data_IF_980766706095
#
_entry.id   IF_980766706095
#
_cell.length_a   1.000
_cell.length_b   1.000
_cell.length_c   1.000
_cell.angle_alpha   90.00
_cell.angle_beta   90.00
_cell.angle_gamma   90.00
#
_symmetry.space_group_name_H-M   'P 1'
#
loop_
_entity.id
_entity.type
_entity.pdbx_description
1 polymer ?
#
# COMPACT_ATOMS: atom_id res chain seq x y z
N UNK A 1 8.42 32.41 14.67
CA UNK A 1 7.42 31.16 14.19
C UNK A 1 5.99 30.63 14.35
N UNK A 2 5.04 30.50 13.38
CA UNK A 2 4.32 30.41 13.65
C UNK A 2 3.90 29.20 14.45
N UNK A 3 2.88 29.06 15.05
CA UNK A 3 2.85 28.30 16.19
C UNK A 3 1.97 27.11 15.35
N UNK A 4 2.32 26.00 14.85
CA UNK A 4 1.92 24.80 13.78
C UNK A 4 1.51 24.08 14.49
N UNK A 5 0.11 23.96 14.99
CA UNK A 5 -1.05 22.62 15.34
C UNK A 5 -0.72 21.62 14.65
N UNK A 6 -0.61 20.59 15.04
CA UNK A 6 -0.97 19.31 14.83
C UNK A 6 -2.40 19.06 14.45
N UNK A 7 -2.43 18.43 12.83
CA UNK A 7 -3.93 18.42 12.85
C UNK A 7 -4.82 17.37 12.92
N UNK A 8 -5.70 18.00 13.88
CA UNK A 8 -6.52 17.17 14.80
C UNK A 8 -6.82 15.78 14.13
N UNK A 9 -6.42 14.96 14.98
CA UNK A 9 -6.43 13.07 14.29
C UNK A 9 -7.66 13.01 13.97
N UNK A 10 -8.76 13.75 14.32
CA UNK A 10 -10.01 14.01 13.29
C UNK A 10 -10.21 14.46 12.46
N UNK A 11 -9.45 14.88 11.64
CA UNK A 11 -10.02 16.06 10.48
C UNK A 11 -10.55 15.03 9.74
N UNK A 12 -11.54 15.87 8.53
CA UNK A 12 -12.48 15.05 7.68
C UNK A 12 -11.40 14.37 6.81
N UNK A 13 -10.68 14.80 6.38
CA UNK A 13 -9.59 13.66 5.06
C UNK A 13 -8.56 12.80 5.81
N UNK A 14 -8.87 12.62 7.02
CA UNK A 14 -8.18 11.49 7.80
C UNK A 14 -9.03 10.61 7.83
N UNK A 15 -10.58 10.76 8.21
CA UNK A 15 -11.63 10.41 7.99
C UNK A 15 -12.08 9.38 6.72
N UNK A 16 -12.25 10.68 5.79
CA UNK A 16 -12.30 10.02 4.64
C UNK A 16 -11.40 9.23 4.34
N UNK A 17 -9.61 9.66 4.03
CA UNK A 17 -8.71 8.47 3.89
C UNK A 17 -8.89 7.02 4.61
N UNK A 18 -8.71 7.01 5.86
CA UNK A 18 -8.76 5.64 6.77
C UNK A 18 -10.48 4.94 5.97
N UNK A 19 -11.82 5.48 5.66
CA UNK A 19 -12.78 4.58 5.24
C UNK A 19 -12.92 4.17 3.99
N UNK A 20 -12.05 5.11 3.01
CA UNK A 20 -11.32 4.93 1.72
C UNK A 20 -10.78 3.83 2.04
N UNK A 21 -9.61 3.51 2.78
CA UNK A 21 -9.07 2.47 2.93
C UNK A 21 -9.58 1.11 3.48
N UNK A 22 -10.55 1.31 4.12
CA UNK A 22 -11.10 0.12 5.33
C UNK A 22 -12.12 -0.16 4.12
N UNK A 23 -12.63 0.42 3.14
CA UNK A 23 -13.62 -0.07 1.78
C UNK A 23 -12.85 -0.68 0.90
N UNK A 24 -11.79 -0.07 0.57
CA UNK A 24 -10.78 -0.72 -0.49
C UNK A 24 -10.57 -1.82 0.01
N UNK A 25 -10.20 -2.29 0.85
CA UNK A 25 -9.34 -3.48 1.89
C UNK A 25 -10.37 -4.68 2.32
N UNK A 26 -11.78 -4.33 2.23
CA UNK A 26 -12.86 -5.32 2.59
C UNK A 26 -13.29 -5.22 0.99
N UNK A 27 -13.44 -4.54 0.06
CA UNK A 27 -13.41 -4.90 -1.18
C UNK A 27 -12.59 -6.05 -2.45
N UNK A 28 -11.08 -5.78 -1.82
CA UNK A 28 -9.89 -6.53 -2.11
C UNK A 28 -10.25 -7.79 -1.64
N UNK A 29 -10.63 -7.97 -0.06
CA UNK A 29 -11.18 -9.23 0.38
C UNK A 29 -11.70 -10.21 0.11
N UNK A 30 -12.95 -9.42 -0.24
CA UNK A 30 -14.20 -9.74 -0.81
C UNK A 30 -13.98 -10.43 -2.76
N UNK A 31 -13.41 -9.47 -2.80
CA UNK A 31 -13.25 -10.09 -4.53
C UNK A 31 -12.45 -11.45 -4.16
N UNK A 32 -11.55 -11.62 -3.31
CA UNK A 32 -10.17 -12.72 -3.12
C UNK A 32 -11.29 -14.23 -2.65
N UNK A 33 -12.45 -13.92 -1.55
CA UNK A 33 -13.60 -14.81 -1.25
C UNK A 33 -14.44 -15.69 -2.65
N UNK A 34 -14.64 -13.87 -3.59
CA UNK A 34 -15.59 -14.56 -4.58
C UNK A 34 -14.89 -15.92 -5.81
N UNK A 35 -13.40 -15.28 -5.78
CA UNK A 35 -12.35 -16.17 -7.19
C UNK A 35 -11.60 -17.28 -6.38
N UNK A 36 -12.07 -17.24 -5.04
CA UNK A 36 -12.03 -18.58 -4.13
C UNK A 36 -12.78 -19.38 -4.13
N UNK A 37 -14.31 -19.22 -4.36
CA UNK A 37 -15.46 -19.89 -4.25
C UNK A 37 -15.60 -20.28 -5.81
N UNK A 38 -15.15 -19.96 -6.92
CA UNK A 38 -15.19 -20.08 -8.69
C UNK A 38 -14.38 -21.51 -8.53
N UNK A 39 -15.22 -22.21 -9.00
CA UNK A 39 -15.26 -23.95 -9.52
C UNK A 39 -14.57 -23.88 -10.53
N UNK A 40 -13.36 -22.77 -11.08
CA UNK A 40 -12.89 -22.65 -12.16
C UNK A 40 -11.21 -23.85 -12.03
N UNK A 41 -10.98 -24.68 -12.97
CA UNK A 41 -10.31 -25.76 -13.31
C UNK A 41 -9.01 -24.92 -13.21
N UNK A 42 -7.55 -25.14 -11.72
CA UNK A 42 -6.10 -24.84 -12.32
C UNK A 42 -5.72 -25.26 -13.39
N UNK A 43 -5.07 -24.69 -13.82
CA UNK A 43 -4.29 -24.96 -15.25
C UNK A 43 -2.96 -25.20 -14.97
N UNK A 44 -1.95 -25.52 -15.41
CA UNK A 44 -0.81 -26.14 -15.08
C UNK A 44 0.19 -24.71 -14.41
N UNK A 45 1.29 -24.18 -13.85
CA UNK A 45 1.75 -23.09 -13.27
C UNK A 45 2.37 -22.66 -14.59
N UNK A 46 2.60 -21.57 -14.55
CA UNK A 46 3.15 -20.36 -15.98
C UNK A 46 4.62 -20.84 -15.36
N UNK A 47 5.64 -20.85 -16.61
CA UNK A 47 6.93 -20.19 -16.88
C UNK A 47 7.43 -18.99 -15.97
N UNK A 48 8.11 -19.40 -14.66
CA UNK A 48 8.24 -17.64 -14.28
C UNK A 48 10.06 -17.83 -13.98
N UNK A 49 10.63 -16.79 -14.26
CA UNK A 49 12.07 -16.41 -14.20
C UNK A 49 13.02 -16.94 -12.80
N UNK A 50 12.30 -15.81 -12.16
CA UNK A 50 12.40 -16.07 -10.29
C UNK A 50 12.39 -17.63 -10.01
N UNK A 51 11.38 -18.62 -10.28
CA UNK A 51 11.43 -19.63 -9.99
C UNK A 51 12.68 -20.75 -10.59
N UNK A 52 12.81 -20.43 -11.55
CA UNK A 52 13.67 -20.93 -12.74
C UNK A 52 15.00 -21.00 -11.59
N UNK A 53 15.37 -19.26 -11.02
CA UNK A 53 16.74 -18.75 -10.31
C UNK A 53 16.40 -19.55 -9.00
N UNK A 54 15.18 -19.63 -8.27
CA UNK A 54 15.87 -19.99 -7.19
C UNK A 54 14.72 -21.30 -7.00
N UNK A 55 14.86 -22.46 -7.77
CA UNK A 55 14.29 -23.46 -7.65
C UNK A 55 15.24 -24.48 -6.63
N UNK A 56 16.06 -24.33 -6.02
CA UNK A 56 16.59 -24.49 -4.87
C UNK A 56 16.66 -24.18 -3.78
N UNK A 57 15.85 -22.91 -3.52
CA UNK A 57 15.17 -22.35 -2.61
C UNK A 57 13.96 -23.13 -2.10
N UNK A 58 13.83 -24.02 -0.88
CA UNK A 58 12.83 -24.48 -0.01
C UNK A 58 12.51 -23.76 0.87
N UNK A 59 11.70 -22.62 0.52
CA UNK A 59 11.05 -21.44 2.36
C UNK A 59 9.56 -21.82 2.17
N UNK A 60 9.11 -21.91 3.23
CA UNK A 60 8.10 -21.66 4.08
C UNK A 60 7.04 -20.42 3.24
N UNK A 61 6.21 -20.49 2.85
CA UNK A 61 4.66 -19.57 2.61
C UNK A 61 4.32 -19.10 3.82
N UNK A 62 5.11 -19.01 5.36
CA UNK A 62 4.61 -18.17 6.08
C UNK A 62 5.86 -16.88 6.38
N UNK A 63 6.78 -17.02 5.62
CA UNK A 63 7.97 -16.04 5.90
C UNK A 63 7.49 -14.99 4.83
N UNK A 64 6.56 -14.72 3.90
CA UNK A 64 5.80 -13.20 3.38
C UNK A 64 5.13 -12.44 4.32
N UNK A 65 4.29 -13.25 5.03
CA UNK A 65 3.66 -12.83 5.75
C UNK A 65 4.43 -12.11 7.24
N UNK A 66 5.27 -12.98 7.93
CA UNK A 66 6.39 -12.11 8.48
C UNK A 66 6.72 -11.16 7.87
N UNK A 67 7.43 -11.04 6.62
CA UNK A 67 8.10 -10.21 6.75
C UNK A 67 7.23 -8.92 6.16
N UNK A 68 6.09 -8.99 5.71
CA UNK A 68 4.78 -7.69 5.70
C UNK A 68 4.99 -7.47 7.03
N UNK A 69 4.60 -7.82 8.22
CA UNK A 69 4.59 -7.37 9.36
C UNK A 69 5.89 -6.41 10.04
N UNK A 70 6.94 -7.33 9.88
CA UNK A 70 8.46 -6.76 9.88
C UNK A 70 8.34 -5.80 9.48
N UNK A 71 8.66 -5.10 8.43
CA UNK A 71 8.15 -4.17 7.97
C UNK A 71 6.91 -3.05 8.53
N UNK A 72 5.87 -3.47 8.49
CA UNK A 72 4.58 -2.77 9.21
C UNK A 72 4.94 -2.19 10.52
N UNK A 73 5.90 -3.13 11.34
CA UNK A 73 6.36 -2.55 12.71
C UNK A 73 7.61 -1.97 12.43
N UNK A 74 8.69 -1.81 11.81
CA UNK A 74 9.54 -0.81 11.58
C UNK A 74 9.02 0.14 11.37
N UNK A 75 7.80 0.23 10.06
CA UNK A 75 7.37 1.75 9.76
C UNK A 75 6.53 2.49 10.76
N UNK A 76 5.53 1.54 11.70
CA UNK A 76 5.36 2.11 12.44
C UNK A 76 5.88 2.38 13.96
N UNK A 77 7.21 2.17 14.51
CA UNK A 77 8.25 2.74 14.79
C UNK A 77 8.67 3.93 14.75
N UNK A 78 9.10 3.68 13.32
CA UNK A 78 9.62 5.56 12.52
C UNK A 78 8.61 6.35 12.59
N UNK A 79 7.08 6.04 12.44
CA UNK A 79 5.84 7.15 12.71
C UNK A 79 5.73 7.41 13.91
N UNK A 80 5.85 6.91 14.78
CA UNK A 80 5.74 7.52 16.38
C UNK A 80 6.94 8.03 16.44
N UNK A 81 8.25 8.45 15.84
CA UNK A 81 8.93 9.39 15.95
C UNK A 81 8.95 10.73 15.28
N UNK A 82 7.33 10.48 14.33
CA UNK A 82 6.82 11.45 13.28
C UNK A 82 6.40 12.80 13.95
N UNK A 83 6.91 13.47 13.86
CA UNK A 83 5.67 15.36 14.34
C UNK A 83 4.68 15.35 13.44
N UNK A 84 4.13 14.44 12.57
CA UNK A 84 3.57 14.98 11.22
C UNK A 84 2.46 13.46 11.12
N UNK A 85 2.65 12.56 12.23
CA UNK A 85 2.21 10.96 11.99
C UNK A 85 0.72 10.79 11.52
N UNK A 86 -0.07 12.11 11.65
CA UNK A 86 -1.51 12.12 11.14
C UNK A 86 -2.09 11.97 9.44
N UNK A 87 -1.03 12.71 9.37
CA UNK A 87 -0.51 13.08 7.87
C UNK A 87 -0.13 12.19 7.16
N UNK A 88 1.24 11.53 7.99
CA UNK A 88 1.59 10.25 7.01
C UNK A 88 0.68 9.00 6.87
N UNK A 89 -0.07 8.63 7.97
CA UNK A 89 -1.02 7.86 8.08
C UNK A 89 -1.99 7.78 7.43
N UNK A 90 -2.29 9.21 6.78
CA UNK A 90 -3.72 9.92 6.08
C UNK A 90 -2.88 9.35 4.44
N UNK A 91 -2.21 10.28 4.60
CA UNK A 91 -1.24 9.54 2.84
C UNK A 91 -1.15 8.09 2.48
N UNK A 92 -0.70 7.65 3.56
CA UNK A 92 -0.82 5.56 3.63
C UNK A 92 -2.08 5.28 3.59
N UNK A 93 -3.01 5.59 3.96
CA UNK A 93 -4.40 4.90 4.11
C UNK A 93 -4.45 5.13 2.86
N UNK A 94 -4.42 6.50 1.69
CA UNK A 94 -5.75 6.91 0.61
C UNK A 94 -4.25 5.97 -0.38
N UNK A 95 -3.09 5.82 -0.16
CA UNK A 95 -2.23 5.19 -1.38
C UNK A 95 -2.58 3.88 -1.96
N UNK A 96 -2.33 3.14 -0.01
CA UNK A 96 -2.68 1.71 0.16
C UNK A 96 -3.93 1.01 -0.21
N UNK A 97 -5.19 2.56 -0.01
CA UNK A 97 -6.66 1.79 -0.64
C UNK A 97 -6.97 1.86 -1.70
N UNK A 98 -6.17 2.82 -2.60
CA UNK A 98 -6.02 2.74 -4.24
C UNK A 98 -5.08 1.41 -4.60
N UNK A 99 -4.39 1.41 -4.14
CA UNK A 99 -3.54 -0.24 -4.80
C UNK A 99 -4.48 -1.39 -4.17
N UNK A 100 -4.88 -1.47 -3.37
CA UNK A 100 -6.00 -2.90 -2.86
C UNK A 100 -7.18 -2.41 -3.25
N UNK A 101 -7.66 -1.26 -4.10
CA UNK A 101 -8.86 -1.45 -4.96
C UNK A 101 -8.59 -1.73 -6.48
N UNK A 102 -7.14 -1.14 -6.58
CA UNK A 102 -6.65 -1.89 -7.99
C UNK A 102 -6.03 -3.60 -8.37
N UNK A 103 -5.96 -4.18 -7.13
CA UNK A 103 -5.93 -5.34 -6.69
C UNK A 103 -7.00 -6.14 -7.13
N UNK A 104 -8.30 -5.83 -6.55
CA UNK A 104 -8.92 -6.44 -6.50
C UNK A 104 -10.43 -6.25 -7.97
N UNK A 105 -10.27 -5.16 -8.44
CA UNK A 105 -10.03 -4.89 -9.96
C UNK A 105 -9.33 -6.32 -10.62
N UNK A 106 -8.33 -6.56 -10.70
CA UNK A 106 -7.55 -6.81 -11.37
C UNK A 106 -7.82 -8.29 -11.38
N UNK A 107 -7.79 -8.80 -9.99
CA UNK A 107 -7.79 -10.31 -9.48
C UNK A 107 -9.21 -10.89 -10.22
N UNK A 108 -10.45 -9.86 -9.97
CA UNK A 108 -11.86 -9.85 -10.78
C UNK A 108 -11.70 -10.04 -12.48
N UNK A 109 -10.51 -9.64 -12.77
CA UNK A 109 -10.38 -9.22 -14.27
C UNK A 109 -9.95 -10.81 -14.75
N UNK A 110 -9.21 -11.13 -14.29
CA UNK A 110 -7.79 -12.00 -14.92
C UNK A 110 -7.34 -12.86 -13.39
N UNK A 111 -7.45 -13.91 -13.49
CA UNK A 111 -7.49 -15.08 -12.93
C UNK A 111 -6.17 -16.25 -13.52
N UNK A 112 -5.27 -16.37 -12.54
CA UNK A 112 -3.92 -16.79 -13.03
C UNK A 112 -3.92 -18.24 -12.23
N UNK A 113 -3.60 -19.42 -12.42
CA UNK A 113 -3.18 -20.35 -11.68
C UNK A 113 -1.73 -20.22 -10.72
N UNK A 114 -2.22 -21.11 -9.32
CA UNK A 114 -1.60 -20.97 -8.11
C UNK A 114 0.08 -21.25 -8.66
N UNK A 115 0.85 -20.39 -8.37
CA UNK A 115 1.96 -21.06 -8.21
C UNK A 115 3.11 -22.72 -7.37
N UNK A 116 1.84 -22.42 -6.11
CA UNK A 116 2.27 -23.42 -5.47
C UNK A 116 0.90 -24.15 -5.42
N UNK A 117 1.28 -25.73 -6.19
CA UNK A 117 0.54 -26.42 -6.37
C UNK A 117 0.10 -27.04 -5.05
N UNK A 118 0.83 -27.07 -3.55
CA UNK A 118 0.10 -27.02 -2.91
C UNK A 118 -0.84 -26.36 -1.70
N UNK A 119 -1.05 -25.17 -2.81
CA UNK A 119 -2.26 -24.57 -1.61
C UNK A 119 -3.72 -25.05 -1.83
N UNK A 120 -4.34 -24.89 -0.76
CA UNK A 120 -5.50 -25.26 -0.68
C UNK A 120 -6.13 -24.69 0.06
N UNK A 121 -6.98 -23.89 -0.67
CA UNK A 121 -7.81 -22.69 -0.68
C UNK A 121 -9.09 -23.17 0.66
N UNK A 122 -8.91 -22.69 2.27
CA UNK A 122 -9.54 -22.75 2.96
C UNK A 122 -10.73 -21.99 3.12
N UNK A 123 -11.61 -22.28 2.48
CA UNK A 123 -12.95 -21.68 2.08
C UNK A 123 -14.18 -22.29 2.01
N UNK A 124 -14.97 -22.16 3.21
CA UNK A 124 -16.16 -22.86 3.16
C UNK A 124 -17.19 -22.86 2.35
N UNK A 125 -17.77 -23.60 1.34
CA UNK A 125 -18.77 -23.72 0.59
C UNK A 125 -19.70 -22.94 0.66
N UNK A 126 -20.25 -22.09 2.10
CA UNK A 126 -21.55 -21.93 2.69
C UNK A 126 -21.29 -20.56 3.49
N UNK A 127 -21.99 -19.83 4.21
CA UNK A 127 -22.91 -19.30 3.68
C UNK A 127 -22.88 -17.97 3.47
N UNK A 128 -22.59 -17.25 3.76
CA UNK A 128 -22.04 -15.28 3.24
C UNK A 128 -20.58 -14.86 2.96
N UNK A 129 -20.39 -14.34 1.68
CA UNK A 129 -19.26 -14.22 1.14
C UNK A 129 -18.71 -12.58 2.11
N UNK A 130 -19.85 -12.24 2.42
CA UNK A 130 -19.94 -10.81 2.68
C UNK A 130 -19.27 -10.65 4.04
N UNK A 131 -19.35 -11.63 5.22
CA UNK A 131 -18.63 -12.25 6.58
C UNK A 131 -17.27 -12.84 6.43
N UNK A 132 -17.41 -13.59 5.33
CA UNK A 132 -15.70 -14.33 5.15
C UNK A 132 -14.83 -13.36 4.78
N UNK A 133 -14.89 -12.10 3.86
CA UNK A 133 -14.64 -11.02 3.35
C UNK A 133 -13.89 -10.42 4.72
N UNK A 134 -14.44 -10.53 5.65
CA UNK A 134 -13.65 -10.19 7.41
C UNK A 134 -12.96 -11.41 7.60
N UNK A 135 -12.97 -12.41 7.40
CA UNK A 135 -12.27 -13.71 7.82
C UNK A 135 -10.59 -13.36 7.17
N UNK A 136 -10.59 -12.97 6.12
CA UNK A 136 -9.82 -13.19 5.01
C UNK A 136 -8.80 -11.63 5.73
N UNK A 137 -9.43 -10.71 6.44
CA UNK A 137 -8.85 -9.19 6.60
C UNK A 137 -8.15 -10.21 8.02
N UNK A 138 -8.71 -10.31 8.74
CA UNK A 138 -7.96 -11.47 10.11
C UNK A 138 -7.57 -12.49 9.90
N UNK A 139 -6.67 -12.76 8.60
CA UNK A 139 -5.84 -13.61 8.71
C UNK A 139 -6.39 -15.34 8.50
N UNK A 140 -7.92 -15.65 9.40
CA UNK A 140 -8.38 -16.71 9.56
C UNK A 140 -8.66 -17.58 8.05
N UNK A 141 -8.79 -17.17 7.18
CA UNK A 141 -8.77 -18.15 5.71
C UNK A 141 -7.11 -17.37 4.79
N UNK A 142 -7.19 -18.04 4.37
CA UNK A 142 -6.17 -18.57 3.41
C UNK A 142 -6.79 -18.81 1.84
N UNK A 143 -6.79 -17.83 0.55
CA UNK A 143 -7.20 -17.66 -0.46
C UNK A 143 -5.99 -18.52 -1.38
N UNK A 144 -5.98 -19.08 -2.32
CA UNK A 144 -5.42 -19.68 -3.14
C UNK A 144 -5.30 -19.12 -4.93
N UNK A 145 -5.79 -18.46 -5.03
CA UNK A 145 -6.30 -17.69 -6.55
C UNK A 145 -6.24 -16.21 -6.64
N UNK A 146 -5.64 -15.24 -5.98
CA UNK A 146 -5.38 -13.70 -5.34
C UNK A 146 -3.92 -13.88 -6.17
N UNK A 147 -3.75 -14.83 -6.79
CA UNK A 147 -2.50 -14.62 -7.24
C UNK A 147 -1.98 -13.10 -8.29
N UNK A 148 -2.93 -12.59 -8.90
CA UNK A 148 -2.35 -11.33 -9.62
C UNK A 148 -2.24 -10.27 -8.83
N UNK A 149 -1.13 -9.91 -8.96
CA UNK A 149 -0.56 -8.58 -8.08
C UNK A 149 -0.65 -8.36 -7.10
N UNK A 150 0.60 -8.76 -6.14
CA UNK A 150 0.80 -9.01 -4.32
C UNK A 150 0.96 -7.92 -3.97
N UNK A 151 0.15 -7.98 -3.20
CA UNK A 151 -0.73 -7.22 -1.55
C UNK A 151 0.21 -7.07 -0.82
N UNK A 152 1.48 -8.17 -0.64
CA UNK A 152 2.95 -7.99 0.21
C UNK A 152 3.59 -7.21 -0.32
N UNK A 153 4.48 -6.87 -1.56
CA UNK A 153 4.99 -6.36 -1.62
C UNK A 153 4.29 -4.68 -2.11
N UNK A 154 3.11 -4.94 -2.56
CA UNK A 154 2.30 -3.58 -2.31
C UNK A 154 2.80 -3.09 -0.85
N UNK A 155 2.36 -3.49 0.05
CA UNK A 155 2.47 -3.10 1.82
C UNK A 155 3.95 -2.64 1.85
N UNK A 156 4.83 -3.58 1.86
CA UNK A 156 6.02 -2.76 2.07
C UNK A 156 6.43 -1.81 1.56
N UNK A 157 6.02 -1.91 0.05
CA UNK A 157 7.27 -0.45 -0.82
C UNK A 157 5.75 0.12 -1.16
N UNK A 158 4.39 0.44 -0.30
CA UNK A 158 4.38 1.39 0.02
C UNK A 158 4.66 2.52 1.61
N UNK A 159 5.05 1.41 2.38
CA UNK A 159 5.73 1.90 3.98
C UNK A 159 6.90 2.13 3.68
N UNK A 160 8.02 1.25 2.84
CA UNK A 160 9.35 2.06 2.59
C UNK A 160 9.17 3.27 1.46
N UNK A 161 8.55 3.49 0.57
CA UNK A 161 8.20 4.76 -0.33
C UNK A 161 7.55 5.72 0.58
N UNK A 162 6.85 5.68 1.37
CA UNK A 162 6.23 6.71 2.22
C UNK A 162 7.28 7.43 3.35
N UNK A 163 8.63 6.39 4.21
CA UNK A 163 9.12 6.67 4.71
C UNK A 163 10.39 7.71 3.99
N UNK A 164 10.57 7.33 3.18
CA UNK A 164 11.47 8.23 2.20
C UNK A 164 11.26 9.30 1.57
N UNK A 165 10.05 9.28 1.10
CA UNK A 165 9.65 10.62 0.83
C UNK A 165 8.82 11.43 1.60
N UNK A 166 8.59 11.02 2.61
CA UNK A 166 8.30 11.86 3.81
C UNK A 166 9.51 12.53 4.90
N UNK A 167 10.57 12.98 4.16
CA UNK A 167 11.25 13.93 4.95
C UNK A 167 10.85 15.42 5.40
N UNK A 168 10.04 15.36 5.89
CA UNK A 168 9.39 17.03 6.50
C UNK A 168 10.39 17.32 7.91
N UNK A 169 11.60 18.49 7.34
CA UNK A 169 12.00 19.10 9.06
C UNK A 169 11.99 18.59 10.05
N UNK A 170 13.08 17.46 10.20
CA UNK A 170 13.60 16.60 11.58
C UNK A 170 14.75 17.58 12.10
N UNK A 171 15.18 17.63 12.94
CA UNK A 171 16.36 17.64 13.82
C UNK A 171 17.73 16.68 13.49
N UNK A 172 18.54 17.39 13.61
CA UNK A 172 20.34 16.76 13.51
C UNK A 172 20.28 14.93 13.63
N UNK A 173 19.56 14.74 14.69
CA UNK A 173 19.79 13.66 15.47
C UNK A 173 18.55 12.64 14.58
N UNK A 174 17.07 13.09 14.96
CA UNK A 174 16.28 12.89 14.58
C UNK A 174 16.31 12.65 12.79
N UNK A 175 16.93 13.01 12.14
CA UNK A 175 17.37 12.96 10.65
C UNK A 175 18.20 11.71 10.56
N UNK A 176 19.27 11.55 11.14
CA UNK A 176 20.06 10.24 11.31
C UNK A 176 19.40 9.03 11.92
N UNK A 177 18.70 9.42 12.76
CA UNK A 177 17.87 7.84 13.00
C UNK A 177 16.59 7.77 12.12
N UNK A 178 16.49 8.38 11.69
CA UNK A 178 15.24 8.30 10.18
C UNK A 178 16.09 7.77 9.08
N UNK A 179 17.28 7.81 8.79
CA UNK A 179 18.44 7.51 7.70
C UNK A 179 18.21 6.07 8.14
N UNK A 180 18.70 5.74 9.35
CA UNK A 180 18.80 4.31 10.07
C UNK A 180 17.73 3.66 9.66
N UNK A 181 16.60 3.98 9.94
CA UNK A 181 15.46 3.29 9.87
C UNK A 181 14.95 2.90 8.13
N UNK A 182 15.65 4.19 7.42
CA UNK A 182 15.01 4.05 6.16
C UNK A 182 15.83 2.68 5.74
N UNK A 183 17.33 2.81 5.81
CA UNK A 183 18.12 1.51 5.46
C UNK A 183 17.34 0.21 5.78
N UNK A 184 17.67 0.04 7.41
CA UNK A 184 16.71 -0.75 8.05
C UNK A 184 15.17 -1.39 7.26
N UNK A 185 13.83 -0.74 6.98
CA UNK A 185 12.93 -0.99 6.18
C UNK A 185 13.01 -1.35 4.46
N UNK A 186 14.18 -0.60 3.96
CA UNK A 186 14.60 -1.44 2.30
C UNK A 186 14.94 -2.28 2.58
N UNK A 187 15.98 -2.72 3.66
CA UNK A 187 16.62 -4.35 3.40
C UNK A 187 15.95 -5.11 3.74
N UNK A 188 14.45 -4.77 4.97
CA UNK A 188 13.44 -5.92 5.22
C UNK A 188 12.78 -6.03 3.58
N UNK A 189 12.33 -4.90 3.48
CA UNK A 189 11.65 -4.72 1.52
C UNK A 189 12.25 -5.73 0.43
N UNK A 190 13.79 -5.44 0.55
CA UNK A 190 14.17 -6.87 -0.35
C UNK A 190 14.18 -8.07 0.40
N UNK A 191 14.09 -8.48 1.06
CA UNK A 191 14.27 -9.86 1.82
C UNK A 191 13.00 -10.03 1.72
N UNK A 192 11.93 -9.30 1.62
CA UNK A 192 10.87 -9.79 1.78
C UNK A 192 10.03 -10.33 0.32
N UNK A 193 10.59 -9.44 -1.01
CA UNK A 193 10.36 -9.47 -2.21
C UNK A 193 11.02 -10.80 -2.72
N UNK A 194 12.47 -11.09 -1.74
CA UNK A 194 13.16 -12.50 -2.07
C UNK A 194 12.55 -13.32 -1.63
N UNK A 195 12.00 -13.23 -0.41
CA UNK A 195 11.26 -14.58 0.08
C UNK A 195 9.54 -14.84 -0.26
N UNK A 196 9.14 -13.83 -1.06
CA UNK A 196 7.83 -13.82 -1.93
C UNK A 196 8.41 -14.97 -2.73
N UNK A 197 9.33 -15.03 -3.87
CA UNK A 197 9.55 -15.23 -5.17
C UNK A 197 10.17 -16.45 -4.76
N UNK A 198 10.81 -16.87 -3.25
CA UNK A 198 11.64 -17.97 -3.31
C UNK A 198 10.73 -18.82 -2.79
N UNK A 199 9.45 -18.73 -1.88
CA UNK A 199 8.80 -19.67 -1.71
C UNK A 199 7.24 -19.88 -2.36
N UNK A 200 7.47 -19.36 -3.79
CA UNK A 200 6.90 -19.41 -4.70
C UNK A 200 5.52 -19.09 -4.32
N UNK A 201 5.25 -17.74 -3.54
CA UNK A 201 3.93 -17.20 -2.82
C UNK A 201 3.30 -16.76 -3.91
N UNK A 202 3.91 -15.52 -4.80
CA UNK A 202 3.41 -14.76 -5.76
C UNK A 202 4.33 -15.59 -7.03
N UNK A 203 3.93 -15.11 -8.11
CA UNK A 203 4.78 -15.04 -9.67
C UNK A 203 5.48 -13.79 -9.69
N UNK A 204 6.73 -13.89 -10.01
CA UNK A 204 7.89 -12.57 -10.33
C UNK A 204 7.20 -11.58 -10.90
N UNK A 205 6.48 -11.65 -11.84
CA UNK A 205 5.89 -10.53 -12.10
C UNK A 205 4.82 -10.07 -11.35
N UNK A 206 4.30 -10.58 -10.63
CA UNK A 206 3.09 -10.07 -9.57
C UNK A 206 4.06 -8.86 -8.82
N UNK A 207 5.22 -9.39 -8.16
CA UNK A 207 5.70 -8.75 -7.57
C UNK A 207 6.22 -7.41 -8.56
N UNK A 208 6.43 -7.80 -9.91
CA UNK A 208 7.16 -6.66 -10.75
C UNK A 208 6.41 -5.55 -10.59
N UNK A 209 4.93 -5.84 -11.09
CA UNK A 209 4.07 -5.07 -11.16
C UNK A 209 3.43 -4.22 -9.68
N UNK A 210 3.16 -4.79 -8.62
CA UNK A 210 3.51 -4.13 -7.81
C UNK A 210 4.63 -3.36 -7.01
N UNK A 211 5.92 -3.28 -7.56
CA UNK A 211 7.08 -2.53 -7.42
C UNK A 211 6.59 -1.14 -8.32
N UNK A 212 6.32 -1.89 -9.38
CA UNK A 212 5.91 -0.61 -10.33
C UNK A 212 4.75 0.57 -9.84
N UNK A 213 3.45 -0.11 -9.87
CA UNK A 213 2.13 0.51 -9.15
C UNK A 213 2.44 1.35 -7.89
N UNK A 214 3.01 0.70 -7.29
CA UNK A 214 3.28 1.06 -5.94
C UNK A 214 4.25 2.69 -5.63
N UNK A 215 5.43 1.81 -7.29
CA UNK A 215 6.03 3.51 -7.14
C UNK A 215 5.59 4.70 -7.61
N UNK A 216 5.06 4.39 -9.42
CA UNK A 216 4.10 5.47 -10.01
C UNK A 216 3.18 6.11 -9.40
N UNK A 217 2.79 5.56 -8.40
CA UNK A 217 1.55 6.01 -7.68
C UNK A 217 2.07 6.98 -6.47
N UNK A 218 2.95 6.75 -5.66
CA UNK A 218 4.00 6.90 -5.10
C UNK A 218 4.20 8.78 -5.19
N UNK A 219 5.33 8.31 -6.19
CA UNK A 219 6.08 9.21 -7.12
C UNK A 219 5.05 10.39 -7.67
N UNK A 220 4.27 10.03 -8.29
CA UNK A 220 2.84 10.79 -8.72
C UNK A 220 2.64 11.64 -8.18
N UNK A 221 1.80 11.16 -7.26
CA UNK A 221 1.44 11.57 -5.76
C UNK A 221 1.97 12.46 -4.99
N UNK A 222 3.17 12.36 -4.69
CA UNK A 222 4.04 13.28 -3.96
C UNK A 222 4.97 14.42 -4.97
N UNK A 223 4.92 14.21 -6.49
CA UNK A 223 4.94 15.11 -7.45
C UNK A 223 3.63 16.26 -7.25
N UNK A 224 2.36 15.84 -7.68
CA UNK A 224 1.57 16.75 -6.70
C UNK A 224 1.74 17.88 -5.94
N UNK A 225 1.74 16.97 -4.69
CA UNK A 225 2.28 17.85 -3.55
C UNK A 225 3.13 18.77 -3.52
N UNK A 226 4.13 18.44 -4.05
CA UNK A 226 5.31 19.20 -4.56
C UNK A 226 5.27 20.15 -5.06
N UNK A 227 4.70 19.63 -6.49
CA UNK A 227 4.01 21.28 -7.49
C UNK A 227 3.00 22.11 -6.65
N UNK A 228 2.49 21.98 -6.13
CA UNK A 228 1.03 22.86 -5.05
C UNK A 228 2.18 23.26 -4.57
N UNK A 229 2.65 22.86 -3.54
CA UNK A 229 3.66 23.32 -2.51
C UNK A 229 4.35 24.92 -3.03
N UNK A 230 5.04 24.32 -4.33
CA UNK A 230 5.79 25.58 -5.08
C UNK A 230 4.87 26.44 -5.94
N UNK A 231 3.28 25.97 -5.94
CA UNK A 231 2.72 27.09 -6.70
C UNK A 231 1.99 28.12 -5.99
N UNK A 232 1.80 27.59 -4.19
CA UNK A 232 1.25 28.73 -3.46
C UNK A 232 1.77 30.16 -3.38
N UNK A 233 2.92 30.70 -3.49
CA UNK A 233 3.60 31.81 -3.84
C UNK A 233 2.63 32.30 -4.88
N UNK A 234 2.37 31.74 -6.33
CA UNK A 234 1.78 32.09 -7.19
C UNK A 234 0.69 32.06 -7.34
N UNK A 235 -0.28 31.23 -6.17
CA UNK A 235 -2.17 30.98 -6.40
C UNK A 235 -2.72 32.26 -5.71
N UNK A 236 -1.83 32.63 -4.18
CA UNK A 236 -2.63 34.09 -3.55
C UNK A 236 -2.75 34.87 -5.05
N UNK A 237 -1.98 35.24 -6.05
CA UNK A 237 -1.91 36.27 -6.85
C UNK A 237 -2.98 35.79 -7.94
N UNK A 238 -2.99 34.72 -8.24
CA UNK A 238 -4.17 33.83 -9.33
C UNK A 238 -5.43 33.35 -8.74
N UNK A 239 -5.64 33.41 -7.95
CA UNK A 239 -6.94 32.77 -7.15
C UNK A 239 -8.38 34.22 -7.71
N UNK A 240 -7.74 35.11 -8.61
CA UNK A 240 -8.94 36.11 -9.12
C UNK A 240 -8.97 35.68 -10.87
N UNK A 241 -8.13 35.05 -11.29
CA UNK A 241 -7.74 34.39 -12.84
C UNK A 241 -8.17 33.61 -13.36
N UNK A 242 -7.82 32.03 -12.09
CA UNK A 242 -8.09 30.49 -12.68
C UNK A 242 -8.63 30.20 -11.65
N UNK A 243 -10.40 30.35 -12.36
CA UNK A 243 -10.90 29.17 -11.95
C UNK A 243 -11.16 27.56 -12.25
N UNK A 244 -11.53 26.66 -11.30
CA UNK A 244 -11.50 25.75 -11.16
C UNK A 244 -10.42 24.62 -11.76
N UNK A 245 -9.01 24.44 -11.49
CA UNK A 245 -7.64 23.57 -12.00
C UNK A 245 -9.00 21.94 -12.35
N UNK A 246 -7.90 21.22 -12.55
CA UNK A 246 -7.92 19.45 -12.79
C UNK A 246 -8.61 19.23 -11.65
N UNK A 247 -9.80 18.37 -11.90
CA UNK A 247 -10.45 17.57 -10.77
C UNK A 247 -9.31 16.99 -9.33
N UNK A 248 -8.67 16.19 -10.27
CA UNK A 248 -7.64 15.76 -9.46
C UNK A 248 -6.86 16.39 -8.46
N UNK A 249 -6.17 17.47 -9.53
CA UNK A 249 -5.49 18.54 -8.41
C UNK A 249 -6.12 19.17 -7.03
N UNK A 250 -7.13 19.54 -7.35
CA UNK A 250 -8.48 19.97 -6.24
C UNK A 250 -8.24 19.03 -5.02
N UNK A 251 -8.23 17.65 -5.89
CA UNK A 251 -9.14 16.42 -4.72
C UNK A 251 -7.33 16.26 -3.44
N UNK A 252 -6.25 16.79 -4.44
CA UNK A 252 -4.55 16.42 -3.55
C UNK A 252 -4.94 17.63 -2.82
N UNK A 253 -4.79 18.60 -3.47
CA UNK A 253 -4.96 19.86 -2.21
C UNK A 253 -5.52 20.21 -1.08
N UNK A 254 -7.28 19.50 -1.28
CA UNK A 254 -8.41 19.17 -0.56
C UNK A 254 -7.88 18.12 0.95
N UNK A 255 -6.97 17.16 0.54
CA UNK A 255 -6.63 15.59 1.18
C UNK A 255 -5.59 16.49 1.99
N UNK A 256 -4.61 17.47 1.34
CA UNK A 256 -3.55 17.46 2.09
C UNK A 256 -3.98 18.75 3.33
N UNK A 257 -4.59 19.42 2.62
CA UNK A 257 -5.19 20.35 4.07
C UNK A 257 -3.96 21.41 4.17
N UNK A 258 -3.64 22.04 2.92
CA UNK A 258 -2.23 22.66 2.85
C UNK A 258 -2.53 24.20 2.80
N UNK A 259 -4.05 24.58 2.99
CA UNK A 259 -4.58 26.06 3.16
C UNK A 259 -5.12 26.63 4.48
N UNK A 260 -4.36 26.01 5.67
CA UNK A 260 -4.86 26.63 6.65
C UNK A 260 -4.07 27.05 7.80
N UNK A 261 -2.42 26.70 7.19
CA UNK A 261 -1.42 26.91 8.05
C UNK A 261 -1.42 28.39 8.23
N UNK A 262 -1.66 29.50 7.92
CA UNK A 262 -1.52 30.82 7.20
C UNK A 262 -2.66 31.41 7.88
N UNK A 263 -3.54 31.55 8.47
CA UNK A 263 -4.37 32.51 8.88
C UNK A 263 -5.37 31.26 9.96
N UNK A 264 -5.05 31.58 11.12
CA UNK A 264 -6.36 32.02 11.77
C UNK A 264 -5.24 32.11 13.72
#
# INVERSE_FOLDING_TARGET
MPNYVSPHAFCRQNVFSAVYFLAALYFNAFMQIIISQMDDPQGPRLPDVGYQLLSNASISTMWPNIMVVAVGVSAIIRLLCDRYRARTIRRWAFLQGTMFFLRGVSISVTRLPNPDNTCTAIVPKTDNAFIDAFKVIDLQIVTCRDVLFSGHTTSMMLSALLVQLHTESMTKLARWLSTGAQWLIWAEVVFGIFTIVASKFHYTIDVVIAICLSSLLSWFYFALVRLHKESLPYEERNKELFGNGPLFGTFIIWLERIHLDGHD
#
